data_IF_160079734140
#
_entry.id   IF_160079734140
#
_cell.length_a   1.000
_cell.length_b   1.000
_cell.length_c   1.000
_cell.angle_alpha   90.00
_cell.angle_beta   90.00
_cell.angle_gamma   90.00
#
_symmetry.space_group_name_H-M   'P 1'
#
loop_
_entity.id
_entity.type
_entity.pdbx_description
1 polymer ?
#
# COMPACT_ATOMS: atom_id res chain seq x y z
N UNK A 1 -4.79 -2.03 1.16
CA UNK A 1 -3.84 -1.92 1.78
C UNK A 1 -4.57 -0.65 2.76
N UNK A 2 -3.58 -0.50 3.98
CA UNK A 2 -3.99 0.47 5.21
C UNK A 2 -3.29 2.31 4.50
N UNK A 3 -4.14 3.41 4.60
CA UNK A 3 -4.17 4.21 3.95
C UNK A 3 -4.58 5.66 5.06
N UNK A 4 -4.23 6.41 4.92
CA UNK A 4 -4.62 7.46 5.55
C UNK A 4 -5.45 8.61 5.42
N UNK A 5 -6.77 8.12 5.66
CA UNK A 5 -8.16 8.26 5.06
C UNK A 5 -8.59 9.70 4.92
N UNK A 6 -7.72 10.78 5.28
CA UNK A 6 -7.91 12.00 5.25
C UNK A 6 -6.85 12.61 4.13
N UNK A 7 -6.33 11.56 3.56
CA UNK A 7 -5.60 11.71 1.86
C UNK A 7 -5.63 11.02 1.37
N UNK A 8 -6.34 9.58 1.64
CA UNK A 8 -6.81 8.48 0.27
C UNK A 8 -8.08 7.74 0.69
N UNK A 9 -9.64 8.38 0.71
CA UNK A 9 -10.81 8.02 0.94
C UNK A 9 -11.00 6.51 0.52
N UNK A 10 -12.02 5.90 1.99
CA UNK A 10 -11.97 4.44 1.75
C UNK A 10 -12.47 3.81 0.01
N UNK A 11 -12.41 2.93 -0.01
CA UNK A 11 -12.83 2.46 -1.27
C UNK A 11 -12.17 2.78 -2.44
N UNK A 12 -11.38 4.09 -2.52
CA UNK A 12 -10.06 3.86 -3.68
C UNK A 12 -9.43 3.00 -4.11
N UNK A 13 -9.85 3.24 -5.39
CA UNK A 13 -8.26 2.37 -6.01
C UNK A 13 -7.57 2.84 -6.05
N UNK A 14 -6.51 1.90 -6.06
CA UNK A 14 -5.23 2.66 -5.82
C UNK A 14 -3.70 2.26 -6.79
N UNK A 15 -3.45 2.75 -7.60
CA UNK A 15 -1.51 1.71 -8.36
C UNK A 15 -0.90 1.97 -7.39
N UNK A 16 -0.36 0.95 -7.20
CA UNK A 16 0.58 0.94 -6.45
C UNK A 16 2.03 0.62 -7.16
N UNK A 17 3.32 1.22 -7.00
CA UNK A 17 4.63 1.02 -7.34
C UNK A 17 5.72 1.64 -6.27
N UNK A 18 6.18 -0.20 -6.05
CA UNK A 18 7.13 -0.42 -5.22
C UNK A 18 7.90 -1.30 -5.89
N UNK A 19 8.85 -1.84 -4.29
CA UNK A 19 9.64 -3.34 -4.72
C UNK A 19 9.66 -3.70 -3.96
N UNK A 20 9.63 -5.55 -3.75
CA UNK A 20 9.43 -6.50 -3.01
C UNK A 20 10.59 -5.90 -2.02
N UNK A 21 10.65 -6.79 -0.53
CA UNK A 21 11.37 -6.30 0.51
C UNK A 21 12.86 -7.30 0.06
N UNK A 22 14.09 -5.70 -0.40
CA UNK A 22 15.52 -6.42 -0.27
C UNK A 22 15.64 -7.02 -1.21
N UNK A 23 14.91 -7.16 -2.29
CA UNK A 23 15.19 -7.22 -4.05
C UNK A 23 15.40 -6.34 -5.00
N UNK A 24 15.26 -5.86 -6.16
CA UNK A 24 14.81 -4.98 -7.13
C UNK A 24 13.76 -5.22 -8.03
N UNK A 25 12.99 -6.65 -7.01
CA UNK A 25 11.99 -6.78 -8.05
C UNK A 25 10.60 -6.19 -8.17
N UNK A 26 10.07 -5.58 -8.98
CA UNK A 26 8.58 -4.67 -8.86
C UNK A 26 7.61 -5.29 -8.50
N UNK A 27 7.24 -4.85 -7.03
CA UNK A 27 5.84 -4.73 -6.83
C UNK A 27 4.78 -3.84 -7.30
N UNK A 28 4.10 -4.20 -8.09
CA UNK A 28 3.05 -3.35 -9.30
C UNK A 28 1.60 -4.02 -9.06
N UNK A 29 0.64 -3.01 -8.49
CA UNK A 29 -0.71 -3.85 -8.23
C UNK A 29 -1.36 -2.91 -8.19
N UNK A 30 -2.83 -3.16 -8.69
CA UNK A 30 -3.97 -2.45 -8.46
C UNK A 30 -4.48 -2.62 -6.96
N UNK A 31 -5.01 -1.91 -5.83
CA UNK A 31 -5.60 -2.31 -4.69
C UNK A 31 -6.01 -1.32 -4.27
N UNK A 32 -7.35 -1.63 -3.22
CA UNK A 32 -8.23 -1.13 -3.02
C UNK A 32 -7.30 -0.60 -1.45
N UNK A 33 -7.76 0.79 -1.27
CA UNK A 33 -7.98 1.52 0.05
C UNK A 33 -9.28 0.78 1.07
N UNK A 34 -8.79 -0.09 1.67
CA UNK A 34 -9.88 -0.10 2.78
C UNK A 34 -9.93 -0.66 4.09
N UNK A 35 -8.39 -0.02 4.77
CA UNK A 35 -8.34 -0.03 6.06
C UNK A 35 -7.46 1.35 6.36
N UNK A 36 -7.63 1.54 7.86
CA UNK A 36 -6.78 2.77 8.36
C UNK A 36 -6.11 2.22 9.35
N UNK A 37 -4.38 3.27 9.77
CA UNK A 37 -3.54 2.65 10.61
C UNK A 37 -3.53 4.37 11.30
N UNK A 38 -3.52 4.09 12.52
CA UNK A 38 -3.29 5.36 13.24
C UNK A 38 -1.88 5.93 13.48
N UNK A 39 -1.24 4.74 12.80
CA UNK A 39 0.34 5.02 12.20
C UNK A 39 0.90 5.64 10.91
N UNK A 40 -0.12 5.48 10.04
CA UNK A 40 -0.12 5.86 8.74
C UNK A 40 -0.69 7.30 8.93
N UNK A 41 0.12 7.97 8.76
CA UNK A 41 -0.15 9.46 8.08
C UNK A 41 0.53 10.01 7.30
N UNK A 42 0.06 11.00 6.17
CA UNK A 42 0.45 11.46 5.45
C UNK A 42 0.07 11.28 4.17
N UNK A 43 0.34 12.14 2.87
CA UNK A 43 -0.08 11.90 1.25
C UNK A 43 0.47 10.76 1.00
N UNK A 44 1.28 10.43 0.81
CA UNK A 44 2.44 9.17 0.87
C UNK A 44 2.49 7.97 1.22
N UNK A 45 1.88 7.51 2.28
CA UNK A 45 2.24 6.37 2.97
C UNK A 45 0.75 5.19 2.72
N UNK A 46 1.10 3.92 2.53
CA UNK A 46 0.37 2.90 2.20
C UNK A 46 1.35 1.83 2.99
N UNK A 47 0.34 0.64 3.90
CA UNK A 47 0.67 -0.57 4.36
C UNK A 47 0.01 -1.36 3.32
N UNK A 48 1.17 -2.65 3.14
CA UNK A 48 0.55 -3.67 2.38
C UNK A 48 0.17 -5.18 2.99
N UNK A 49 -0.81 -5.13 2.84
CA UNK A 49 -1.15 -6.62 3.45
C UNK A 49 -0.58 -7.50 2.26
N UNK A 50 0.05 -8.69 2.78
CA UNK A 50 1.13 -9.34 1.88
C UNK A 50 0.43 -10.88 1.98
N UNK A 51 -0.73 -10.86 3.05
CA UNK A 51 -1.45 -12.31 3.20
C UNK A 51 -1.45 -12.79 4.71
N UNK A 52 -1.25 -13.99 4.21
CA UNK A 52 -1.00 -14.96 6.12
C UNK A 52 -0.01 -15.77 6.17
N UNK A 53 0.10 -15.96 7.11
CA UNK A 53 1.33 -17.17 7.78
C UNK A 53 2.83 -16.68 7.54
N UNK A 54 3.68 -17.05 7.71
CA UNK A 54 4.86 -17.06 8.12
C UNK A 54 5.81 -16.18 7.23
N UNK A 55 5.93 -16.59 5.73
CA UNK A 55 6.22 -16.22 4.77
C UNK A 55 5.69 -14.62 4.56
N UNK A 56 4.39 -14.45 4.54
CA UNK A 56 3.96 -12.95 4.67
C UNK A 56 4.31 -11.92 5.65
N UNK A 57 4.60 -12.68 6.83
CA UNK A 57 4.64 -11.95 7.63
C UNK A 57 6.24 -11.38 7.79
N UNK A 58 7.41 -12.76 7.52
CA UNK A 58 8.78 -12.21 7.01
C UNK A 58 9.03 -11.23 6.01
N UNK A 59 7.75 -11.57 4.99
CA UNK A 59 7.88 -10.19 3.77
C UNK A 59 7.66 -8.86 4.38
N UNK A 60 6.29 -9.15 5.46
CA UNK A 60 5.66 -7.47 5.71
C UNK A 60 6.54 -7.13 6.90
N UNK A 61 7.41 -7.74 7.65
CA UNK A 61 8.68 -7.05 8.76
C UNK A 61 9.42 -6.23 7.68
N UNK A 62 9.89 -6.82 6.90
CA UNK A 62 10.91 -6.36 6.18
C UNK A 62 10.48 -5.56 5.20
N UNK A 63 9.33 -5.20 4.57
CA UNK A 63 8.70 -3.58 4.22
C UNK A 63 9.05 -2.39 4.40
N UNK A 64 10.25 -1.91 3.64
CA UNK A 64 10.59 -0.27 3.89
C UNK A 64 10.98 0.29 2.84
N UNK A 65 10.04 -0.23 1.19
CA UNK A 65 10.34 0.05 -0.21
C UNK A 65 10.21 1.87 -0.31
N UNK A 66 10.58 2.14 -1.17
CA UNK A 66 10.33 3.70 -1.48
C UNK A 66 8.75 3.47 -2.40
N UNK A 67 8.00 4.30 -2.70
CA UNK A 67 6.33 4.32 -2.64
C UNK A 67 6.05 5.27 -3.31
N UNK A 68 5.35 4.73 -4.62
CA UNK A 68 4.20 5.74 -5.64
C UNK A 68 2.88 5.47 -5.70
N UNK A 69 2.16 6.27 -5.50
CA UNK A 69 0.96 6.18 -5.26
C UNK A 69 0.14 6.73 -6.43
N UNK A 70 -1.17 6.24 -7.51
CA UNK A 70 -1.75 7.05 -8.04
C UNK A 70 -3.26 6.87 -7.95
N UNK A 71 -3.79 7.87 -7.15
CA UNK A 71 -5.77 7.33 -7.24
C UNK A 71 -6.26 7.45 -8.54
N UNK A 72 -6.99 6.89 -8.41
CA UNK A 72 -7.85 6.28 -9.67
C UNK A 72 -9.28 7.05 -9.63
N UNK A 73 -9.62 8.01 -10.19
CA UNK A 73 -11.18 8.61 -9.61
C UNK A 73 -11.79 8.74 -10.53
N UNK A 74 -13.33 7.85 -10.64
CA UNK A 74 -14.20 8.09 -11.36
C UNK A 74 -14.52 8.85 -12.30
N UNK A 75 -14.49 8.84 -13.85
CA UNK A 75 -14.51 10.01 -14.74
C UNK A 75 -15.86 10.76 -14.55
N UNK A 76 -17.13 10.41 -13.64
CA UNK A 76 -18.09 11.10 -13.59
C UNK A 76 -19.01 10.51 -12.27
#
# INVERSE_FOLDING_TARGET
IAVDAQSIPYGTPVWLDATEPLSNTPLRRLVMAQDTGSAITGAVRADYFWGWGDVAEQQAGRMKQPLRLWVLWPRN
#
